data_IF_952962266886
#
_entry.id   IF_952962266886
#
_cell.length_a   1.000
_cell.length_b   1.000
_cell.length_c   1.000
_cell.angle_alpha   90.00
_cell.angle_beta   90.00
_cell.angle_gamma   90.00
#
_symmetry.space_group_name_H-M   'P 1'
#
loop_
_entity.id
_entity.type
_entity.pdbx_description
1 polymer ?
#
# COMPACT_ATOMS: atom_id res chain seq x y z
N UNK A 1 25.14 11.34 -14.74
CA UNK A 1 23.03 11.45 -14.54
C UNK A 1 23.24 10.69 -13.32
N UNK A 2 22.29 10.79 -12.40
CA UNK A 2 22.66 10.64 -11.43
C UNK A 2 20.92 10.15 -10.63
N UNK A 3 20.35 9.48 -9.93
CA UNK A 3 18.61 9.48 -9.66
C UNK A 3 18.36 10.74 -8.87
N UNK A 4 18.95 11.70 -8.54
CA UNK A 4 18.35 12.99 -7.87
C UNK A 4 18.36 14.07 -8.68
N UNK A 5 19.36 13.81 -10.16
CA UNK A 5 18.85 14.92 -11.61
C UNK A 5 17.83 14.24 -12.47
N UNK A 6 17.45 12.91 -11.83
CA UNK A 6 16.38 12.42 -12.45
C UNK A 6 15.23 12.50 -11.43
N UNK A 7 15.16 13.38 -10.54
CA UNK A 7 13.95 13.33 -9.75
C UNK A 7 13.97 12.77 -8.56
N UNK A 8 14.34 11.40 -8.83
CA UNK A 8 14.63 10.38 -7.42
C UNK A 8 15.27 10.92 -6.05
N UNK A 9 14.69 10.83 -5.24
CA UNK A 9 15.34 11.39 -3.80
C UNK A 9 15.43 9.60 -2.83
N UNK A 10 16.77 8.76 -3.09
CA UNK A 10 16.52 7.74 -2.41
C UNK A 10 17.19 7.72 -0.77
N UNK A 11 17.55 9.16 -0.66
CA UNK A 11 17.55 9.35 0.99
C UNK A 11 16.04 9.46 1.75
N UNK A 12 15.19 10.01 1.14
CA UNK A 12 13.87 10.50 1.17
C UNK A 12 12.97 8.91 1.18
N UNK A 13 13.41 8.31 0.80
CA UNK A 13 12.67 6.63 0.22
C UNK A 13 13.39 6.03 1.40
N UNK A 14 15.08 6.00 1.42
CA UNK A 14 15.09 5.16 2.85
C UNK A 14 14.07 5.75 4.29
N UNK A 15 13.98 6.79 4.50
CA UNK A 15 13.90 7.23 5.71
C UNK A 15 12.21 6.86 5.83
N UNK A 16 11.82 7.36 4.09
CA UNK A 16 10.36 6.64 4.49
C UNK A 16 9.91 4.99 5.00
N UNK A 17 10.80 4.51 4.23
CA UNK A 17 10.60 2.81 4.45
C UNK A 17 10.99 2.39 6.22
N UNK A 18 11.84 3.22 6.55
CA UNK A 18 12.27 3.10 7.89
C UNK A 18 11.42 3.80 8.86
N UNK A 19 10.66 4.73 8.62
CA UNK A 19 9.55 5.00 9.50
C UNK A 19 8.09 4.15 9.31
N UNK A 20 8.53 3.55 8.14
CA UNK A 20 7.07 3.03 7.61
C UNK A 20 7.23 1.31 8.76
N UNK A 21 8.54 0.85 8.79
CA UNK A 21 9.14 0.04 9.41
C UNK A 21 8.40 -0.04 10.74
N UNK A 22 8.68 0.80 11.39
CA UNK A 22 8.04 1.20 12.65
C UNK A 22 6.53 0.63 13.29
N UNK A 23 6.46 1.39 12.39
CA UNK A 23 4.77 1.01 12.11
C UNK A 23 4.19 -0.18 11.73
N UNK A 24 4.69 -0.55 10.81
CA UNK A 24 4.47 -2.49 10.41
C UNK A 24 5.71 -2.90 10.04
N UNK A 25 5.77 -3.71 11.53
CA UNK A 25 6.91 -5.02 11.79
C UNK A 25 6.94 -5.72 10.80
N UNK A 26 5.82 -6.13 9.89
CA UNK A 26 5.67 -7.23 9.05
C UNK A 26 5.97 -6.85 7.95
N UNK A 27 6.67 -5.96 8.08
CA UNK A 27 7.25 -5.70 6.50
C UNK A 27 8.81 -5.92 6.73
N UNK A 28 9.10 -7.03 5.45
CA UNK A 28 10.52 -7.36 5.48
C UNK A 28 11.38 -6.83 4.67
N UNK A 29 12.05 -7.77 3.96
CA UNK A 29 13.04 -7.49 2.68
C UNK A 29 12.16 -7.15 1.67
N UNK A 30 12.75 -6.76 0.36
CA UNK A 30 12.24 -6.59 -0.99
C UNK A 30 10.93 -7.51 -1.72
N UNK A 31 10.48 -8.51 -0.96
CA UNK A 31 9.35 -9.56 -1.10
C UNK A 31 8.62 -9.48 0.69
N UNK A 32 7.50 -9.77 0.56
CA UNK A 32 6.55 -9.80 0.97
C UNK A 32 6.47 -10.97 1.85
N UNK A 33 6.55 -12.08 2.72
CA UNK A 33 6.67 -13.47 2.65
C UNK A 33 5.55 -13.19 3.64
N UNK A 34 4.15 -14.61 3.54
CA UNK A 34 3.43 -14.94 4.51
C UNK A 34 3.29 -16.32 4.30
N UNK A 35 3.14 -17.08 5.67
CA UNK A 35 2.93 -18.56 5.73
C UNK A 35 1.35 -18.85 5.15
N UNK A 36 1.75 -19.93 4.45
CA UNK A 36 0.26 -20.34 3.89
C UNK A 36 -0.51 -21.09 5.02
N UNK A 37 -1.89 -20.40 5.65
CA UNK A 37 -2.48 -21.47 6.57
C UNK A 37 -2.78 -22.11 6.79
N UNK A 38 -2.82 -23.54 7.67
CA UNK A 38 -2.92 -24.78 7.58
C UNK A 38 -4.09 -25.50 7.60
N UNK A 39 -4.64 -26.05 7.70
CA UNK A 39 -5.89 -26.38 7.93
C UNK A 39 -6.70 -27.16 6.47
N UNK A 40 -6.24 -26.72 5.55
CA UNK A 40 -6.88 -27.22 4.19
C UNK A 40 -6.51 -28.26 3.30
N UNK A 41 -7.07 -28.97 3.29
CA UNK A 41 -6.44 -30.20 2.07
C UNK A 41 -6.17 -29.34 0.88
N UNK A 42 -6.63 -28.83 -0.18
CA UNK A 42 -6.36 -28.16 -1.20
C UNK A 42 -6.32 -27.10 -1.32
N UNK A 43 -5.40 -26.22 -0.55
CA UNK A 43 -5.79 -24.62 -0.53
C UNK A 43 -5.57 -23.90 -2.04
N UNK A 44 -6.47 -23.07 -2.28
CA UNK A 44 -6.34 -22.05 -3.39
C UNK A 44 -5.98 -20.45 -3.11
N UNK A 45 -4.93 -20.23 -3.18
CA UNK A 45 -4.71 -18.37 -3.24
C UNK A 45 -5.28 -17.87 -4.84
N UNK A 46 -6.36 -17.22 -3.60
CA UNK A 46 -7.18 -16.12 -4.66
C UNK A 46 -5.97 -15.15 -4.30
N UNK A 47 -5.94 -13.54 -5.28
CA UNK A 47 -5.40 -12.53 -5.77
C UNK A 47 -6.19 -11.72 -6.43
N UNK A 48 -6.28 -9.95 -5.98
CA UNK A 48 -7.13 -9.23 -6.11
C UNK A 48 -5.77 -8.04 -6.35
N UNK A 49 -5.99 -6.76 -7.16
CA UNK A 49 -5.36 -5.42 -7.35
C UNK A 49 -6.18 -4.67 -7.91
N UNK A 50 -6.45 -4.24 -7.25
CA UNK A 50 -7.39 -2.38 -7.49
C UNK A 50 -6.80 -1.11 -7.03
N UNK A 51 -6.84 -0.31 -7.45
CA UNK A 51 -6.71 1.26 -7.23
C UNK A 51 -7.61 2.04 -6.53
N UNK A 52 -7.43 3.58 -6.08
CA UNK A 52 -8.74 4.04 -5.89
C UNK A 52 -9.18 4.95 -6.86
N UNK A 53 -8.59 4.94 -7.68
CA UNK A 53 -9.09 5.35 -9.48
C UNK A 53 -9.25 7.09 -9.43
N UNK A 54 -10.56 7.48 -9.57
CA UNK A 54 -11.11 9.16 -9.75
C UNK A 54 -11.00 9.83 -7.93
N UNK A 55 -11.25 8.93 -7.09
CA UNK A 55 -11.40 9.25 -5.55
C UNK A 55 -10.45 9.84 -5.02
N UNK A 56 -9.18 10.01 -6.02
CA UNK A 56 -7.70 10.75 -5.39
C UNK A 56 -8.34 12.29 -6.20
N UNK A 57 -9.46 12.46 -6.64
CA UNK A 57 -9.38 14.00 -7.42
C UNK A 57 -9.92 14.81 -6.07
N UNK A 58 -10.96 13.65 -5.54
CA UNK A 58 -11.62 14.12 -3.92
C UNK A 58 -10.64 14.82 -3.02
N UNK A 59 -9.74 13.81 -2.95
CA UNK A 59 -8.39 14.00 -1.90
C UNK A 59 -8.08 15.22 -2.17
N UNK A 60 -7.50 15.52 -3.45
CA UNK A 60 -7.02 16.89 -4.06
C UNK A 60 -7.39 17.93 -4.10
N UNK A 61 -9.17 18.15 -3.90
CA UNK A 61 -10.14 19.14 -3.55
C UNK A 61 -10.21 19.22 -2.37
N UNK A 62 -10.17 18.09 -1.38
CA UNK A 62 -10.34 18.39 0.03
C UNK A 62 -9.14 18.94 0.62
N UNK A 63 -8.06 18.48 0.08
CA UNK A 63 -6.74 18.77 0.86
C UNK A 63 -6.59 17.77 1.94
N UNK A 64 -7.32 16.61 2.08
CA UNK A 64 -6.81 15.40 2.97
C UNK A 64 -6.66 14.39 2.07
N UNK A 65 -6.01 13.33 2.60
CA UNK A 65 -5.49 11.70 2.20
C UNK A 65 -5.37 11.10 2.90
N UNK A 66 -5.98 11.13 4.74
CA UNK A 66 -5.72 10.38 5.93
C UNK A 66 -6.88 9.27 5.36
N UNK A 67 -7.85 9.74 4.42
CA UNK A 67 -8.89 7.97 4.48
C UNK A 67 -8.62 7.47 3.49
N UNK A 68 -7.73 7.64 1.92
CA UNK A 68 -8.01 7.01 0.73
C UNK A 68 -7.13 5.76 0.86
N UNK A 69 -6.37 5.74 1.94
CA UNK A 69 -6.05 4.21 2.13
C UNK A 69 -6.48 3.41 2.85
N UNK A 70 -7.67 4.14 3.61
CA UNK A 70 -8.90 2.39 4.02
C UNK A 70 -9.30 2.10 2.39
N UNK A 71 -9.60 3.52 1.48
CA UNK A 71 -10.46 3.07 0.14
C UNK A 71 -9.35 2.15 -0.01
N UNK A 72 -8.28 2.35 -0.54
CA UNK A 72 -7.86 1.39 -1.43
C UNK A 72 -7.02 0.36 -1.04
N UNK A 73 -7.63 0.02 0.44
CA UNK A 73 -8.02 -1.69 0.89
C UNK A 73 -8.81 -2.19 0.55
N UNK A 74 -9.66 -1.62 0.88
CA UNK A 74 -11.00 -1.70 0.75
C UNK A 74 -11.93 -2.44 -0.54
N UNK A 75 -11.09 -1.49 -1.59
CA UNK A 75 -11.47 -1.85 -3.22
C UNK A 75 -10.57 -3.26 -3.09
N UNK A 76 -9.62 -3.33 -3.13
CA UNK A 76 -8.72 -4.99 -2.92
C UNK A 76 -9.45 -6.32 -2.37
N UNK A 77 -9.38 -6.07 -0.83
CA UNK A 77 -10.39 -6.68 0.15
C UNK A 77 -11.50 -7.26 -0.23
N UNK A 78 -12.39 -6.21 -1.18
CA UNK A 78 -13.49 -6.74 -1.78
C UNK A 78 -13.68 -7.82 -2.36
N UNK A 79 -13.03 -7.53 -3.78
CA UNK A 79 -12.77 -8.67 -4.39
C UNK A 79 -12.38 -10.22 -4.18
N UNK A 80 -11.32 -9.81 -2.97
CA UNK A 80 -11.17 -11.48 -2.64
C UNK A 80 -11.94 -11.84 -1.84
N UNK A 81 -13.03 -11.03 -1.30
CA UNK A 81 -14.44 -11.63 -0.23
C UNK A 81 -15.36 -12.11 -1.50
N UNK A 82 -15.80 -11.91 -2.45
CA UNK A 82 -16.61 -12.08 -4.09
C UNK A 82 -16.21 -13.23 -4.43
N UNK A 83 -14.96 -13.69 -4.29
CA UNK A 83 -14.89 -14.94 -4.29
C UNK A 83 -14.60 -15.63 -3.16
N UNK A 84 -15.71 -15.46 -2.55
CA UNK A 84 -15.36 -16.70 -1.00
C UNK A 84 -14.17 -16.46 -0.03
N UNK A 85 -13.38 -16.05 -0.57
CA UNK A 85 -11.87 -16.28 0.26
C UNK A 85 -11.68 -15.06 1.12
N UNK A 86 -10.79 -15.81 2.01
CA UNK A 86 -10.57 -14.73 3.81
C UNK A 86 -9.62 -14.02 2.93
N UNK A 87 -9.37 -12.89 3.35
CA UNK A 87 -8.19 -11.58 3.38
C UNK A 87 -7.17 -11.86 4.40
N UNK A 88 -5.33 -12.42 3.74
CA UNK A 88 -4.73 -13.08 4.35
C UNK A 88 -3.51 -11.59 4.42
N UNK A 89 -3.13 -11.10 3.82
CA UNK A 89 -2.27 -9.98 3.67
C UNK A 89 -2.67 -8.91 2.71
N UNK A 90 -1.46 -7.65 2.79
CA UNK A 90 -2.00 -6.85 1.67
C UNK A 90 -0.64 -6.15 1.19
N UNK A 91 -0.50 -5.78 0.08
CA UNK A 91 1.08 -4.99 -0.49
C UNK A 91 0.37 -4.04 -1.17
N UNK A 92 0.63 -3.05 -1.02
CA UNK A 92 0.64 -1.76 -1.60
C UNK A 92 1.22 -1.21 -2.82
N UNK A 93 1.04 -0.21 -3.80
CA UNK A 93 1.22 0.35 -4.56
C UNK A 93 1.14 2.18 -4.74
N UNK A 94 2.06 2.70 -4.52
CA UNK A 94 1.46 4.49 -4.23
C UNK A 94 2.57 4.80 -5.39
N UNK A 95 2.26 5.03 -6.16
CA UNK A 95 2.99 6.10 -6.95
C UNK A 95 1.95 7.58 -7.11
N UNK A 96 3.98 8.69 -7.15
CA UNK A 96 3.62 9.81 -6.74
C UNK A 96 4.46 10.61 -7.07
N UNK A 97 4.88 12.30 -7.56
CA UNK A 97 5.89 12.90 -8.05
C UNK A 97 6.82 12.85 -7.06
N UNK A 98 6.82 13.18 -5.71
CA UNK A 98 7.43 12.92 -4.47
C UNK A 98 6.74 12.20 -2.85
N UNK A 99 8.00 11.94 -2.30
CA UNK A 99 7.39 11.50 -1.57
C UNK A 99 7.19 12.47 -0.02
N UNK A 100 6.05 13.22 0.22
CA UNK A 100 6.03 14.06 1.18
C UNK A 100 4.83 13.46 1.96
N UNK A 101 4.46 14.39 2.90
CA UNK A 101 3.39 13.90 4.00
C UNK A 101 2.17 13.88 3.08
N UNK A 102 1.49 14.02 2.41
CA UNK A 102 0.46 13.60 1.67
C UNK A 102 0.74 11.53 1.22
N UNK A 103 2.03 11.45 0.86
CA UNK A 103 2.10 10.05 1.27
C UNK A 103 2.14 9.29 2.48
N UNK A 104 2.76 10.17 3.71
CA UNK A 104 2.47 9.54 4.87
C UNK A 104 1.48 9.58 5.62
N UNK A 105 0.36 10.65 4.86
CA UNK A 105 -1.46 10.55 4.93
C UNK A 105 -2.04 9.18 4.48
N UNK A 106 -1.22 8.49 3.27
CA UNK A 106 -1.93 7.81 2.77
C UNK A 106 -1.41 6.58 3.36
N UNK A 107 -0.35 6.35 3.72
CA UNK A 107 -0.04 5.32 4.92
C UNK A 107 -0.42 4.98 5.48
N UNK A 108 -0.95 6.15 6.48
CA UNK A 108 -1.51 5.95 8.01
C UNK A 108 -3.08 5.24 7.29
N UNK A 109 -3.72 5.93 6.72
CA UNK A 109 -4.89 4.95 5.89
C UNK A 109 -4.73 4.01 5.42
N UNK A 110 -3.98 3.34 4.88
CA UNK A 110 -3.47 2.13 4.33
C UNK A 110 -3.38 0.73 5.71
N UNK A 111 -2.91 1.42 6.69
CA UNK A 111 -2.20 0.88 7.83
C UNK A 111 -3.99 0.46 8.41
N UNK A 112 -4.71 1.89 8.55
CA UNK A 112 -6.05 1.68 9.02
C UNK A 112 -6.84 0.79 8.69
N UNK A 113 -7.32 0.69 7.26
CA UNK A 113 -7.46 -0.33 6.34
C UNK A 113 -7.49 -1.72 6.90
N UNK A 114 -5.94 -1.78 6.89
CA UNK A 114 -5.60 -3.12 6.98
C UNK A 114 -5.74 -3.91 8.73
N UNK A 115 -6.13 -2.93 9.07
CA UNK A 115 -6.38 -2.94 11.06
C UNK A 115 -8.08 -3.63 10.66
N UNK A 116 -8.71 -2.39 10.02
CA UNK A 116 -10.22 -3.11 9.72
C UNK A 116 -10.54 -4.45 8.82
N UNK A 117 -9.52 -4.45 7.95
CA UNK A 117 -9.51 -5.66 7.41
C UNK A 117 -9.17 -6.89 7.88
N UNK A 118 -8.87 -6.78 9.29
CA UNK A 118 -7.85 -8.14 9.87
C UNK A 118 -6.58 -8.79 8.85
N UNK A 119 -6.16 -7.72 8.15
CA UNK A 119 -4.55 -8.14 7.38
C UNK A 119 -3.29 -7.55 8.04
N UNK A 120 -2.18 -8.19 7.27
CA UNK A 120 -1.00 -7.11 7.44
C UNK A 120 -0.41 -6.83 6.65
N UNK A 121 -0.11 -5.84 6.25
CA UNK A 121 0.68 -4.84 5.66
C UNK A 121 2.07 -5.65 5.43
N UNK A 122 2.79 -6.16 4.45
CA UNK A 122 3.64 -7.36 4.28
C UNK A 122 5.12 -6.78 3.72
N UNK A 123 4.35 -5.39 2.44
CA UNK A 123 5.33 -5.25 1.74
C UNK A 123 4.77 -4.49 0.87
N UNK A 124 5.28 -3.83 -0.02
CA UNK A 124 4.60 -3.00 -1.41
C UNK A 124 5.69 -2.06 -2.29
N UNK A 125 5.67 -1.06 -2.43
CA UNK A 125 6.15 -0.01 -3.10
C UNK A 125 5.61 1.25 -3.16
N UNK A 126 6.65 2.38 -2.89
CA UNK A 126 6.05 3.80 -3.27
C UNK A 126 7.60 4.21 -4.23
N UNK A 127 6.83 4.54 -5.16
CA UNK A 127 7.57 4.71 -6.51
C UNK A 127 7.51 6.57 -6.85
N UNK A 128 8.29 7.16 -6.75
CA UNK A 128 8.65 8.27 -7.39
C UNK A 128 8.53 9.03 -9.32
N UNK A 129 7.81 9.00 -9.42
CA UNK A 129 7.45 9.60 -10.90
C UNK A 129 7.11 11.17 -11.42
N UNK A 130 8.38 10.95 -11.91
CA UNK A 130 8.32 12.26 -12.35
C UNK A 130 7.59 12.97 -13.31
N UNK A 131 6.50 11.94 -14.84
CA UNK A 131 6.28 12.43 -15.99
C UNK A 131 4.39 12.51 -15.36
N UNK A 132 3.86 12.33 -14.24
CA UNK A 132 2.45 12.80 -13.78
C UNK A 132 2.09 13.77 -14.13
N UNK A 133 1.49 13.78 -15.44
CA UNK A 133 0.97 15.44 -15.76
C UNK A 133 -0.42 15.77 -15.41
#
# INVERSE_FOLDING_TARGET
MNYKDSGVDLEAGRSFVETLKEKAPSIGGFGGMFEVPRGYEEPVLVSGTDGVGTKMNICRVARDYTTIGIDLVAMCVNDIITCGAKPLYFLDYVSTRKIDDKVADIMVGILKGCELAGVKLIGGETAENFRQR
#
